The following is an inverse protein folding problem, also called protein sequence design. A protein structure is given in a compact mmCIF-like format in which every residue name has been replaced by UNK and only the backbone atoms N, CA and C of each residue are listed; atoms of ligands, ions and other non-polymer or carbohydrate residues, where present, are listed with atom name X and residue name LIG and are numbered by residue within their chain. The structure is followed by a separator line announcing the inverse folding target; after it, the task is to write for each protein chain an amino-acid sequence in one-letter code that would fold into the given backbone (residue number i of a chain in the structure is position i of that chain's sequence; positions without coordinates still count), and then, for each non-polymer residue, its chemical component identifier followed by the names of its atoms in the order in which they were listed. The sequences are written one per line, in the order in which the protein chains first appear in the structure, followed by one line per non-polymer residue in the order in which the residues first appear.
data_IF_481945822116
#
_entry.id   IF_481945822116
#
_cell.length_a   1.000
_cell.length_b   1.000
_cell.length_c   1.000
_cell.angle_alpha   90.00
_cell.angle_beta   90.00
_cell.angle_gamma   90.00
#
_symmetry.space_group_name_H-M   'P 1'
#
loop_
_entity.id
_entity.type
_entity.pdbx_description
1 polymer ?
#
# COMPACT_ATOMS: atom_id res chain seq x y z
N UNK A 1 -10.68 30.65 -24.35
CA UNK A 1 -11.49 29.47 -24.27
C UNK A 1 -10.68 28.34 -24.98
N UNK A 2 -9.55 28.15 -24.38
CA UNK A 2 -8.69 26.84 -24.86
C UNK A 2 -8.12 25.71 -24.12
N UNK A 3 -8.53 26.32 -22.20
CA UNK A 3 -8.35 25.07 -21.61
C UNK A 3 -9.52 24.42 -20.94
N UNK A 4 -9.11 23.25 -20.82
CA UNK A 4 -10.29 22.02 -20.59
C UNK A 4 -10.74 21.96 -18.68
N UNK A 5 -9.36 22.23 -18.29
CA UNK A 5 -9.14 22.15 -16.63
C UNK A 5 -9.80 22.95 -15.59
N UNK A 6 -8.71 23.87 -15.67
CA UNK A 6 -8.52 24.89 -15.52
C UNK A 6 -9.81 25.68 -15.52
N UNK A 7 -10.53 26.36 -14.46
CA UNK A 7 -11.51 27.70 -14.89
C UNK A 7 -10.81 28.38 -16.03
N UNK A 8 -12.13 28.78 -16.99
CA UNK A 8 -11.67 29.58 -17.99
C UNK A 8 -11.86 31.38 -17.52
N UNK A 9 -10.48 31.81 -17.79
CA UNK A 9 -10.01 33.69 -17.16
C UNK A 9 -9.09 33.66 -17.89
N UNK A 10 -8.04 34.80 -17.51
CA UNK A 10 -6.97 35.26 -17.78
C UNK A 10 -5.73 34.57 -17.60
N UNK A 11 -5.09 33.64 -18.04
CA UNK A 11 -4.12 32.94 -17.48
C UNK A 11 -2.96 32.92 -18.51
N UNK A 12 -2.19 32.48 -17.70
CA UNK A 12 -0.58 31.91 -18.14
C UNK A 12 -0.05 31.18 -18.79
N UNK A 13 -1.17 29.99 -18.55
CA UNK A 13 -1.33 28.80 -19.22
C UNK A 13 -1.80 28.64 -20.89
N UNK A 14 -1.40 27.75 -21.88
CA UNK A 14 -1.64 27.46 -23.01
C UNK A 14 -2.67 26.01 -23.09
N UNK A 15 -2.73 25.52 -23.59
CA UNK A 15 -3.75 23.87 -23.63
C UNK A 15 -2.52 22.93 -23.76
N UNK A 16 -1.67 23.40 -24.28
CA UNK A 16 -0.41 22.33 -24.37
C UNK A 16 0.46 21.98 -22.96
N UNK A 17 0.28 23.50 -22.44
CA UNK A 17 1.13 23.45 -20.74
C UNK A 17 0.15 22.77 -19.82
N UNK A 18 -1.52 22.99 -20.31
CA UNK A 18 -2.16 22.48 -18.98
C UNK A 18 -2.91 20.86 -19.21
N UNK A 19 -2.07 20.13 -20.58
CA UNK A 19 -2.35 18.92 -21.03
C UNK A 19 -1.11 18.16 -20.08
N UNK A 20 0.09 18.80 -20.28
CA UNK A 20 1.44 18.34 -19.59
C UNK A 20 1.35 18.12 -18.08
N UNK A 21 0.58 19.12 -18.16
CA UNK A 21 0.68 19.63 -16.22
C UNK A 21 -0.52 18.43 -15.86
N UNK A 22 -1.72 18.29 -16.25
CA UNK A 22 -2.50 17.46 -16.13
C UNK A 22 -2.24 15.70 -16.38
N UNK A 23 -1.17 15.36 -17.24
CA UNK A 23 -0.35 13.97 -16.97
C UNK A 23 0.36 14.21 -16.19
N UNK A 24 0.79 14.96 -16.01
CA UNK A 24 2.34 15.24 -14.80
C UNK A 24 1.52 14.60 -13.26
N UNK A 25 0.49 15.58 -13.30
CA UNK A 25 -0.23 15.50 -11.96
C UNK A 25 -0.97 14.31 -11.87
N UNK A 26 -1.73 13.61 -13.06
CA UNK A 26 -2.00 11.92 -12.73
C UNK A 26 -1.01 10.92 -12.26
N UNK A 27 0.09 11.26 -12.75
CA UNK A 27 1.53 10.62 -12.99
C UNK A 27 1.84 10.51 -11.21
N UNK A 28 1.88 11.44 -10.84
CA UNK A 28 2.42 11.71 -9.85
C UNK A 28 1.93 11.42 -8.46
N UNK A 29 0.38 11.58 -8.90
CA UNK A 29 -0.79 10.79 -7.80
C UNK A 29 -0.99 9.23 -7.98
N UNK A 30 -0.76 8.59 -9.05
CA UNK A 30 -0.94 7.47 -9.51
C UNK A 30 -0.29 6.68 -8.02
N UNK A 31 1.57 7.48 -8.62
CA UNK A 31 2.47 7.23 -7.93
C UNK A 31 2.54 7.15 -6.56
N UNK A 32 2.01 8.20 -6.15
CA UNK A 32 1.69 8.14 -4.33
C UNK A 32 0.62 7.53 -3.69
N UNK A 33 -0.14 7.39 -4.74
CA UNK A 33 -0.95 5.96 -4.40
C UNK A 33 -0.64 4.66 -4.25
N UNK A 34 0.29 4.30 -5.18
CA UNK A 34 0.26 2.89 -4.93
C UNK A 34 1.59 3.23 -4.17
N UNK A 35 2.73 3.47 -3.92
CA UNK A 35 3.43 3.79 -2.73
C UNK A 35 2.83 3.54 -1.40
N UNK A 36 1.61 4.57 -1.06
CA UNK A 36 0.67 4.41 0.21
C UNK A 36 0.64 3.04 0.42
N UNK A 37 0.12 2.43 -0.66
CA UNK A 37 -0.79 1.35 -0.28
C UNK A 37 0.46 -0.03 -0.42
N UNK A 38 1.25 -0.14 -1.13
CA UNK A 38 2.33 -0.68 -1.18
C UNK A 38 3.09 -0.86 0.57
N UNK A 39 3.07 0.51 1.23
CA UNK A 39 3.87 0.13 2.60
C UNK A 39 2.64 -0.46 3.50
N UNK A 40 1.18 -0.12 3.08
CA UNK A 40 0.16 -0.63 4.13
C UNK A 40 -0.12 -1.97 3.42
N UNK A 41 0.22 -2.85 2.69
CA UNK A 41 0.13 -3.78 2.18
C UNK A 41 1.14 -4.63 2.71
N UNK A 42 2.68 -4.39 3.27
CA UNK A 42 3.79 -4.78 3.60
C UNK A 42 3.99 -4.87 4.99
N UNK A 43 2.84 -3.65 5.59
CA UNK A 43 2.77 -3.92 7.32
C UNK A 43 1.50 -5.04 7.38
N UNK A 44 0.66 -5.35 6.75
CA UNK A 44 -0.37 -6.36 6.93
C UNK A 44 0.01 -7.93 6.51
N UNK A 45 1.24 -7.53 5.66
CA UNK A 45 1.43 -9.44 5.28
C UNK A 45 2.94 -9.21 6.20
N UNK A 46 3.38 -8.18 6.78
CA UNK A 46 4.48 -8.73 7.78
C UNK A 46 3.70 -9.01 9.51
N UNK A 47 2.74 -8.44 9.44
CA UNK A 47 2.01 -8.97 10.90
C UNK A 47 1.26 -9.92 10.67
N UNK A 48 0.60 -10.36 9.59
CA UNK A 48 0.11 -11.45 9.33
C UNK A 48 1.07 -12.97 9.64
N UNK A 49 2.35 -12.55 8.47
CA UNK A 49 3.44 -13.66 9.11
C UNK A 49 3.76 -14.07 10.58
N UNK A 50 4.32 -12.87 10.75
CA UNK A 50 4.37 -13.11 12.49
C UNK A 50 3.75 -13.66 13.17
N UNK A 51 2.24 -13.51 13.06
CA UNK A 51 1.19 -14.13 13.93
C UNK A 51 1.23 -15.94 13.55
N UNK A 52 1.14 -15.76 12.49
CA UNK A 52 1.21 -17.43 11.42
C UNK A 52 2.11 -17.94 12.37
N UNK A 53 3.48 -17.42 12.50
CA UNK A 53 4.36 -17.97 12.50
C UNK A 53 4.60 -18.45 14.00
N UNK A 54 4.27 -17.26 14.97
CA UNK A 54 4.35 -17.50 16.70
C UNK A 54 3.10 -18.48 16.77
N UNK A 55 1.65 -18.57 16.36
CA UNK A 55 0.54 -19.70 16.84
C UNK A 55 1.19 -21.29 15.91
N UNK A 56 1.83 -21.07 15.25
CA UNK A 56 2.06 -22.46 14.52
C UNK A 56 3.05 -22.69 15.90
N UNK A 57 4.22 -22.21 15.65
CA UNK A 57 5.09 -22.74 17.00
C UNK A 57 5.03 -22.70 18.69
N UNK A 58 3.82 -22.18 18.74
CA UNK A 58 3.36 -22.06 19.92
C UNK A 58 2.19 -23.68 20.33
N UNK A 59 1.51 -24.09 18.93
CA UNK A 59 1.10 -25.71 18.28
C UNK A 59 1.72 -26.28 19.06
N UNK A 60 2.94 -26.90 17.83
CA UNK A 60 4.24 -27.19 17.77
C UNK A 60 4.94 -27.22 19.19
N UNK A 61 5.14 -26.48 19.90
CA UNK A 61 5.93 -26.31 21.83
C UNK A 61 4.29 -27.00 22.40
N UNK A 62 3.58 -26.71 21.98
CA UNK A 62 2.44 -27.20 23.42
C UNK A 62 2.07 -28.96 22.69
N UNK A 63 2.17 -29.12 22.11
CA UNK A 63 1.99 -30.94 21.88
C UNK A 63 3.23 -31.51 21.87
N UNK A 64 4.16 -30.99 21.72
CA UNK A 64 5.59 -31.61 22.44
C UNK A 64 5.59 -31.67 23.87
N UNK A 65 5.05 -30.18 24.58
CA UNK A 65 4.88 -30.92 25.98
C UNK A 65 4.03 -31.38 26.60
N UNK A 66 2.70 -31.38 26.14
CA UNK A 66 2.03 -32.25 26.54
C UNK A 66 2.27 -33.61 26.29
N UNK A 67 2.72 -34.31 25.32
CA UNK A 67 3.28 -35.49 24.77
C UNK A 67 4.25 -35.98 25.77
N UNK A 68 5.26 -35.00 26.23
CA UNK A 68 6.65 -35.28 27.17
C UNK A 68 5.87 -35.27 28.48
N UNK A 69 4.60 -34.53 28.82
CA UNK A 69 4.08 -34.58 30.44
C UNK A 69 3.60 -36.34 30.50
N UNK A 70 2.99 -37.06 29.44
CA UNK A 70 2.18 -37.88 29.24
C UNK A 70 3.06 -39.54 28.79
N UNK A 71 4.11 -39.17 28.36
CA UNK A 71 4.57 -40.37 27.84
C UNK A 71 6.02 -40.70 28.19
N UNK A 72 6.12 -40.00 29.51
CA UNK A 72 7.61 -39.90 30.86
C UNK A 72 6.18 -40.44 31.89
#
# INVERSE_FOLDING_TARGET
EHLRVCPQGYTCCTSEMEDKLNQQSKVEFEDLVKEKSHIMRTTFITGHKKFDEFFLELLDNSEKSLNSMFTK
#
